data_IF_728373831808
#
_entry.id   IF_728373831808
#
_cell.length_a   1.000
_cell.length_b   1.000
_cell.length_c   1.000
_cell.angle_alpha   90.00
_cell.angle_beta   90.00
_cell.angle_gamma   90.00
#
_symmetry.space_group_name_H-M   'P 1'
#
loop_
_entity.id
_entity.type
_entity.pdbx_description
1 polymer ?
#
# COMPACT_ATOMS: atom_id res chain seq x y z
N UNK A 1 -25.11 4.27 9.07
CA UNK A 1 -24.60 3.64 7.44
C UNK A 1 -24.32 2.43 7.49
N UNK A 2 -24.58 2.46 6.00
CA UNK A 2 -25.02 1.21 5.99
C UNK A 2 -23.85 0.26 5.32
N UNK A 3 -23.55 -0.90 5.28
CA UNK A 3 -22.48 -1.58 5.09
C UNK A 3 -22.06 -1.71 3.20
N UNK A 4 -22.91 -1.63 3.03
CA UNK A 4 -22.96 -1.20 1.13
C UNK A 4 -22.44 0.25 0.78
N UNK A 5 -22.87 0.56 1.30
CA UNK A 5 -21.93 2.70 1.20
C UNK A 5 -20.71 2.48 1.69
N UNK A 6 -20.16 1.89 2.69
CA UNK A 6 -18.96 2.25 3.01
C UNK A 6 -17.82 0.97 1.64
N UNK A 7 -18.54 -0.38 1.89
CA UNK A 7 -18.18 -0.64 0.49
C UNK A 7 -18.00 0.48 -0.62
N UNK A 8 -19.01 0.74 -1.29
CA UNK A 8 -18.81 1.46 -2.07
C UNK A 8 -17.81 2.46 -2.47
N UNK A 9 -17.71 3.46 -1.26
CA UNK A 9 -16.88 4.60 -0.53
C UNK A 9 -15.50 4.20 -0.89
N UNK A 10 -15.22 2.49 -0.18
CA UNK A 10 -13.76 2.01 -0.25
C UNK A 10 -13.77 1.89 -1.75
N UNK A 11 -14.43 1.39 -2.91
CA UNK A 11 -14.15 0.76 -4.29
C UNK A 11 -13.54 2.11 -4.55
N UNK A 12 -14.80 3.88 -4.58
CA UNK A 12 -13.69 5.05 -5.02
C UNK A 12 -12.28 5.05 -5.24
N UNK A 13 -11.84 4.87 -3.83
CA UNK A 13 -10.49 4.91 -3.12
C UNK A 13 -9.37 4.16 -3.69
N UNK A 14 -9.71 2.73 -3.79
CA UNK A 14 -9.05 1.75 -4.43
C UNK A 14 -8.98 2.58 -6.02
N UNK A 15 -10.25 2.68 -6.39
CA UNK A 15 -9.94 3.30 -8.18
C UNK A 15 -9.12 4.10 -8.15
N UNK A 16 -9.16 4.92 -6.78
CA UNK A 16 -8.20 6.29 -7.48
C UNK A 16 -6.85 6.08 -7.32
N UNK A 17 -6.58 5.76 -6.18
CA UNK A 17 -4.39 4.98 -5.96
C UNK A 17 -4.28 3.68 -6.87
N UNK A 18 -5.06 3.21 -7.86
CA UNK A 18 -4.77 2.70 -8.59
C UNK A 18 -4.31 3.19 -10.07
N UNK A 19 -5.55 4.10 -10.10
CA UNK A 19 -5.30 5.16 -11.18
C UNK A 19 -3.62 6.13 -10.82
N UNK A 20 -3.40 6.52 -9.68
CA UNK A 20 -2.38 7.51 -9.43
C UNK A 20 -1.30 6.43 -9.37
N UNK A 21 -1.14 5.49 -9.41
CA UNK A 21 -0.01 4.34 -9.29
C UNK A 21 0.14 4.02 -10.70
N UNK A 22 -0.64 3.46 -11.56
CA UNK A 22 -0.15 3.68 -12.79
C UNK A 22 0.43 4.81 -13.78
N UNK A 23 0.09 6.24 -13.63
CA UNK A 23 0.80 7.40 -13.87
C UNK A 23 1.84 7.45 -13.12
N UNK A 24 2.21 7.09 -11.92
CA UNK A 24 3.77 7.28 -11.50
C UNK A 24 4.50 6.25 -12.07
N UNK A 25 4.10 4.78 -12.82
CA UNK A 25 4.93 3.77 -12.89
C UNK A 25 4.99 3.64 -14.60
N UNK A 26 4.35 4.50 -15.69
CA UNK A 26 3.90 4.42 -17.02
C UNK A 26 4.24 5.92 -17.53
N UNK A 27 4.30 7.31 -16.66
CA UNK A 27 4.22 8.20 -17.55
C UNK A 27 3.32 8.81 -18.39
N UNK A 28 2.04 8.12 -18.45
CA UNK A 28 0.97 9.25 -18.66
C UNK A 28 0.21 9.42 -18.07
N UNK A 29 0.82 10.80 -17.43
CA UNK A 29 -0.34 11.88 -16.83
C UNK A 29 -0.61 11.63 -15.31
N UNK A 30 0.79 11.21 -14.58
CA UNK A 30 1.26 11.82 -13.08
C UNK A 30 2.50 12.16 -13.53
N UNK A 31 3.26 13.17 -13.79
CA UNK A 31 4.60 13.90 -14.14
C UNK A 31 5.52 13.79 -12.87
N UNK A 32 6.07 12.58 -12.83
CA UNK A 32 7.05 12.28 -11.28
C UNK A 32 8.12 13.75 -11.70
N UNK A 33 8.38 14.28 -10.47
CA UNK A 33 9.90 15.07 -10.77
C UNK A 33 11.24 14.15 -10.95
N UNK A 34 12.03 15.14 -11.17
CA UNK A 34 13.94 14.16 -11.44
C UNK A 34 14.00 14.18 -10.09
N UNK A 35 14.00 14.85 -8.94
CA UNK A 35 14.09 14.68 -7.84
C UNK A 35 13.60 13.54 -7.10
N UNK A 36 12.06 13.14 -7.08
CA UNK A 36 11.40 11.54 -6.67
C UNK A 36 11.75 10.69 -7.82
N UNK A 37 12.02 10.81 -8.68
CA UNK A 37 12.29 10.00 -9.98
C UNK A 37 13.95 8.95 -9.07
N UNK A 38 15.00 10.62 -8.99
CA UNK A 38 16.05 9.91 -8.28
C UNK A 38 15.72 9.25 -6.81
N UNK A 39 15.53 9.22 -5.76
CA UNK A 39 14.68 8.62 -4.85
C UNK A 39 14.31 7.60 -4.70
N UNK A 40 13.46 7.47 -6.21
CA UNK A 40 12.88 5.61 -6.11
C UNK A 40 13.59 5.08 -6.47
N UNK A 41 14.77 5.57 -7.37
CA UNK A 41 16.01 4.23 -8.07
C UNK A 41 16.78 4.11 -7.45
N UNK A 42 17.65 5.44 -6.00
CA UNK A 42 17.92 5.21 -4.82
C UNK A 42 17.56 3.87 -4.09
N UNK A 43 16.39 4.29 -3.31
CA UNK A 43 15.64 3.39 -2.34
C UNK A 43 15.45 1.90 -2.98
N UNK A 44 15.33 1.43 -4.77
CA UNK A 44 15.16 0.14 -5.23
C UNK A 44 16.50 -0.32 -5.36
N UNK A 45 17.65 0.79 -5.31
CA UNK A 45 18.69 0.28 -5.65
C UNK A 45 19.33 0.10 -4.05
N UNK A 46 19.15 0.29 -3.10
CA UNK A 46 19.40 -0.13 -1.94
C UNK A 46 18.62 -1.54 -1.35
N UNK A 47 17.36 -1.45 -1.61
CA UNK A 47 16.25 -2.71 -1.56
C UNK A 47 17.21 -3.82 -2.35
N UNK A 48 17.83 -3.82 -3.69
CA UNK A 48 17.98 -4.84 -4.34
C UNK A 48 19.94 -5.13 -3.94
N UNK A 49 20.50 -4.29 -2.68
CA UNK A 49 21.43 -4.50 -1.94
C UNK A 49 21.12 -5.69 -1.17
N UNK A 50 20.30 -5.56 -0.36
CA UNK A 50 19.83 -6.39 0.32
C UNK A 50 19.28 -5.50 1.55
N UNK A 51 19.50 -4.09 1.58
CA UNK A 51 19.05 -3.62 3.02
C UNK A 51 17.86 -2.69 2.63
N UNK A 52 17.03 -3.49 2.87
CA UNK A 52 15.68 -3.51 3.35
C UNK A 52 14.85 -2.79 4.51
N UNK A 53 15.58 -2.51 5.60
CA UNK A 53 15.20 -1.76 6.58
C UNK A 53 13.92 -0.67 6.34
N UNK A 54 13.95 -0.14 5.78
CA UNK A 54 13.12 0.90 5.15
C UNK A 54 11.44 0.15 4.79
N UNK A 55 11.99 -0.82 4.24
CA UNK A 55 10.91 -1.83 3.30
C UNK A 55 9.89 -3.06 4.39
N UNK A 56 8.67 -2.94 4.28
CA UNK A 56 7.70 -3.91 4.63
C UNK A 56 7.17 -4.71 3.65
N UNK A 57 6.97 -6.05 4.32
CA UNK A 57 6.81 -6.95 3.36
C UNK A 57 5.23 -6.91 3.33
N UNK A 58 4.41 -6.80 2.20
CA UNK A 58 2.41 -6.54 1.62
C UNK A 58 2.32 -7.98 2.25
N UNK A 59 2.64 -8.90 2.79
CA UNK A 59 1.62 -9.98 3.12
C UNK A 59 1.57 -9.80 5.05
N UNK A 60 2.88 -9.40 5.45
CA UNK A 60 2.86 -9.02 6.68
C UNK A 60 1.49 -7.60 6.96
N UNK A 61 1.57 -6.73 6.61
CA UNK A 61 0.83 -5.59 6.38
C UNK A 61 -0.52 -5.90 6.16
N UNK A 62 -1.03 -7.17 5.36
CA UNK A 62 -2.32 -7.71 5.14
C UNK A 62 -2.82 -8.85 6.21
N UNK A 63 -1.65 -9.69 6.66
CA UNK A 63 -2.31 -10.62 7.90
C UNK A 63 -2.20 -9.44 9.28
N UNK A 64 -1.89 -8.22 9.11
CA UNK A 64 -2.10 -7.32 10.70
C UNK A 64 -3.27 -7.12 11.09
N UNK A 65 -3.91 -6.96 9.99
CA UNK A 65 -5.40 -6.64 9.88
C UNK A 65 -6.29 -7.90 10.60
N UNK A 66 -5.71 -9.52 10.08
CA UNK A 66 -6.96 -10.86 10.62
C UNK A 66 -6.42 -10.89 12.47
N UNK A 67 -5.26 -10.94 12.95
CA UNK A 67 -5.12 -10.95 13.77
C UNK A 67 -5.52 -10.47 15.25
N UNK A 68 -6.76 -9.55 14.77
CA UNK A 68 -7.42 -8.91 15.65
C UNK A 68 -8.66 -8.70 16.56
N UNK A 69 -8.87 -10.63 15.54
CA UNK A 69 -9.89 -11.40 16.28
C UNK A 69 -10.24 -12.66 17.20
N UNK A 70 -9.33 -12.89 17.76
CA UNK A 70 -8.37 -14.16 18.59
C UNK A 70 -8.25 -14.19 19.75
N UNK A 71 -8.77 -13.23 20.45
CA UNK A 71 -8.63 -12.85 22.04
C UNK A 71 -9.79 -12.24 22.50
N UNK A 72 -11.17 -13.13 22.64
CA UNK A 72 -11.90 -13.03 23.44
C UNK A 72 -12.64 -14.62 23.27
N UNK A 73 -12.61 -15.97 23.55
CA UNK A 73 -13.03 -16.84 23.98
C UNK A 73 -12.34 -17.55 24.99
N UNK A 74 -11.97 -17.57 25.80
CA UNK A 74 -12.17 -18.72 26.89
C UNK A 74 -12.03 -17.98 28.06
N UNK A 75 -13.10 -17.86 29.24
CA UNK A 75 -13.19 -17.76 30.07
C UNK A 75 -14.32 -17.96 30.69
N UNK A 76 -15.41 -19.02 31.12
CA UNK A 76 -16.05 -19.09 32.25
C UNK A 76 -16.68 -20.47 31.92
#
# INVERSE_FOLDING_TARGET
MTAQAERHRLEKKVDLLSKALHLLLFEEKETISKKEAAEIRARLSSYLKGNKGDFVDLEDVLNAGSKSKQKSSKRA
#
